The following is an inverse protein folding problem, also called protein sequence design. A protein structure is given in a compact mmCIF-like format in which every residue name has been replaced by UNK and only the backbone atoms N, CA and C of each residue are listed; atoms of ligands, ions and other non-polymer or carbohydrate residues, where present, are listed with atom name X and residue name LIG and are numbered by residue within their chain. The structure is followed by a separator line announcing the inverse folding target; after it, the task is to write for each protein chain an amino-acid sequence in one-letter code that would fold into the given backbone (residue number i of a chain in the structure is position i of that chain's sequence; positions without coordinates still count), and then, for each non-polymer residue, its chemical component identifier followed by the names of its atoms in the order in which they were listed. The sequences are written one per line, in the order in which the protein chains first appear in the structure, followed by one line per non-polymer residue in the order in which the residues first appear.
data_IF_483186486682
#
_entry.id   IF_483186486682
#
_cell.length_a   1.000
_cell.length_b   1.000
_cell.length_c   1.000
_cell.angle_alpha   90.00
_cell.angle_beta   90.00
_cell.angle_gamma   90.00
#
_symmetry.space_group_name_H-M   'P 1'
#
loop_
_entity.id
_entity.type
_entity.pdbx_description
1 polymer ?
#
# COMPACT_ATOMS: atom_id res chain seq x y z
N UNK A 1 -11.31 -4.18 -31.20
CA UNK A 1 -10.83 -2.87 -30.23
C UNK A 1 -9.97 -3.62 -29.24
N UNK A 2 -8.93 -3.42 -29.71
CA UNK A 2 -7.92 -3.71 -28.92
C UNK A 2 -7.58 -2.71 -27.49
N UNK A 3 -8.15 -2.92 -26.55
CA UNK A 3 -8.20 -2.32 -24.75
C UNK A 3 -6.89 -2.03 -25.05
N UNK A 4 -6.07 -1.09 -25.43
CA UNK A 4 -4.81 -0.35 -24.38
C UNK A 4 -4.63 -0.52 -22.79
N UNK A 5 -4.07 -1.52 -22.30
CA UNK A 5 -4.27 -2.27 -21.06
C UNK A 5 -3.31 -0.87 -20.22
N UNK A 6 -3.62 -0.79 -19.66
CA UNK A 6 -2.71 1.02 -18.82
C UNK A 6 -1.80 0.53 -18.29
N UNK A 7 -0.49 1.10 -17.77
CA UNK A 7 0.28 0.16 -17.20
C UNK A 7 -0.01 0.18 -15.77
N UNK A 8 -0.26 0.80 -15.39
CA UNK A 8 -0.65 0.66 -14.03
C UNK A 8 -1.55 -0.71 -13.91
N UNK A 9 -2.33 -1.08 -14.24
CA UNK A 9 -2.90 -2.76 -14.76
C UNK A 9 -1.85 -3.92 -14.81
N UNK A 10 -1.31 -3.46 -15.98
CA UNK A 10 -0.04 -4.43 -16.35
C UNK A 10 0.47 -5.20 -14.64
N UNK A 11 1.23 -3.78 -13.93
CA UNK A 11 2.12 -3.76 -12.69
C UNK A 11 1.02 -4.36 -11.86
N UNK A 12 -0.03 -3.88 -11.76
CA UNK A 12 -1.04 -4.95 -10.68
C UNK A 12 -0.98 -6.10 -11.20
N UNK A 13 -1.19 -6.88 -12.46
CA UNK A 13 -1.30 -8.39 -12.84
C UNK A 13 0.38 -9.02 -12.24
N UNK A 14 1.45 -7.91 -12.75
CA UNK A 14 2.53 -8.24 -12.44
C UNK A 14 3.00 -8.89 -10.77
N UNK A 15 2.41 -8.18 -10.22
CA UNK A 15 2.44 -8.45 -8.39
C UNK A 15 1.49 -8.92 -7.77
N UNK A 16 0.63 -9.55 -8.50
CA UNK A 16 -0.38 -10.40 -8.27
C UNK A 16 0.41 -12.01 -8.25
N UNK A 17 1.11 -12.37 -9.92
CA UNK A 17 1.53 -12.70 -9.95
C UNK A 17 3.02 -13.08 -9.06
N UNK A 18 3.68 -11.88 -8.37
CA UNK A 18 4.91 -12.42 -7.85
C UNK A 18 4.81 -12.76 -6.42
N UNK A 19 3.19 -12.06 -6.09
CA UNK A 19 3.27 -12.44 -4.46
C UNK A 19 1.94 -13.24 -4.40
N UNK A 20 2.21 -14.69 -5.16
CA UNK A 20 1.25 -15.85 -5.14
C UNK A 20 1.75 -16.48 -4.23
N UNK A 21 0.38 -17.57 -4.03
CA UNK A 21 0.90 -18.04 -2.47
C UNK A 21 1.39 -17.34 -1.18
N UNK A 22 1.24 -15.85 -0.93
CA UNK A 22 1.31 -15.08 0.20
C UNK A 22 -0.15 -14.13 0.79
N UNK A 23 -0.46 -14.50 1.95
CA UNK A 23 -1.53 -13.96 2.47
C UNK A 23 -1.12 -12.34 2.27
N UNK A 24 -1.44 -11.72 1.16
CA UNK A 24 -1.73 -10.75 0.90
C UNK A 24 -3.42 -9.93 1.77
N UNK A 25 -3.36 -8.89 1.73
CA UNK A 25 -4.60 -8.37 2.16
C UNK A 25 -5.26 -8.15 1.19
N UNK A 26 -4.56 -6.61 0.04
CA UNK A 26 -4.94 -6.30 -0.17
C UNK A 26 -3.28 -5.70 -1.22
N UNK A 27 -3.57 -5.34 -2.81
CA UNK A 27 -2.50 -4.55 -3.56
C UNK A 27 -3.04 -3.18 -3.50
N UNK A 28 -2.27 -1.83 -3.59
CA UNK A 28 -2.74 -0.77 -3.66
C UNK A 28 -1.84 0.28 -4.64
N UNK A 29 -2.52 1.03 -5.54
CA UNK A 29 -1.87 1.41 -6.48
C UNK A 29 -2.22 2.89 -5.97
N UNK A 30 -1.32 4.43 -6.48
CA UNK A 30 -1.43 5.79 -6.66
C UNK A 30 -1.82 5.98 -4.86
N UNK A 31 -0.39 5.13 -4.92
CA UNK A 31 0.42 5.43 -2.75
C UNK A 31 0.70 6.78 -2.54
N UNK A 32 0.34 7.24 -1.76
CA UNK A 32 1.56 7.79 -0.98
C UNK A 32 1.02 7.64 0.68
N UNK A 33 1.84 8.11 1.34
CA UNK A 33 1.95 7.85 2.73
C UNK A 33 2.21 9.15 3.59
N UNK A 34 0.85 8.91 4.81
CA UNK A 34 0.22 10.34 5.07
C UNK A 34 0.18 10.12 7.00
N UNK A 35 0.79 10.43 7.69
CA UNK A 35 0.50 10.24 9.05
C UNK A 35 0.94 8.68 9.41
N UNK A 36 2.32 8.33 9.10
CA UNK A 36 1.85 6.59 8.80
C UNK A 36 1.30 5.64 8.85
N UNK A 37 0.35 5.93 8.00
CA UNK A 37 -0.63 5.34 7.16
C UNK A 37 -0.31 5.37 5.53
N UNK A 38 -0.77 4.28 4.84
CA UNK A 38 -0.81 4.37 3.59
C UNK A 38 -2.14 4.46 2.93
N UNK A 39 -2.28 5.62 1.71
CA UNK A 39 -3.35 6.50 1.47
C UNK A 39 -3.18 5.82 -0.39
N UNK A 40 -3.81 5.57 -0.74
CA UNK A 40 -3.78 4.65 -2.00
C UNK A 40 -5.40 3.97 -2.42
N UNK A 41 -4.99 3.79 -3.91
CA UNK A 41 -6.53 2.67 -4.65
C UNK A 41 -6.19 1.21 -4.25
N UNK A 42 -7.21 0.75 -3.93
CA UNK A 42 -7.29 -0.89 -3.53
C UNK A 42 -7.80 -1.97 -4.42
N UNK A 43 -7.00 -2.80 -4.42
CA UNK A 43 -7.28 -4.03 -5.80
C UNK A 43 -7.34 -5.26 -4.63
N UNK A 44 -7.78 -6.39 -5.35
CA UNK A 44 -7.93 -7.71 -4.40
C UNK A 44 -8.39 -7.96 -3.39
N UNK A 45 -8.74 -6.83 -2.61
CA UNK A 45 -8.49 -7.05 -0.97
C UNK A 45 -9.74 -8.76 -0.41
N UNK A 46 -9.46 -8.58 0.21
CA UNK A 46 -9.94 -10.50 0.77
C UNK A 46 -11.14 -10.11 1.16
N UNK A 47 -11.31 -8.80 1.39
CA UNK A 47 -13.19 -8.38 1.54
C UNK A 47 -13.79 -7.89 0.73
N UNK A 48 -12.96 -7.96 -0.87
CA UNK A 48 -14.29 -6.98 -1.59
C UNK A 48 -15.41 -7.82 -1.96
N UNK A 49 -16.48 -6.83 -1.96
CA UNK A 49 -17.77 -7.15 -2.01
C UNK A 49 -18.62 -6.44 -0.79
N UNK A 50 -17.74 -5.86 0.50
CA UNK A 50 -18.28 -5.33 1.43
C UNK A 50 -17.79 -3.90 1.62
N UNK A 51 -18.66 -3.22 0.43
CA UNK A 51 -18.49 -1.92 0.52
C UNK A 51 -17.31 -1.33 0.56
N UNK A 52 -16.82 -0.63 1.46
CA UNK A 52 -15.29 0.15 1.60
C UNK A 52 -14.50 -0.78 0.92
N UNK A 53 -14.41 -1.55 0.87
CA UNK A 53 -13.02 -2.37 0.23
C UNK A 53 -13.44 -3.09 -1.18
N UNK A 54 -14.41 -2.48 -2.07
CA UNK A 54 -14.19 -2.62 -3.73
C UNK A 54 -12.89 -1.82 -4.18
N UNK A 55 -12.68 -3.13 -5.60
CA UNK A 55 -11.58 -2.58 -6.15
C UNK A 55 -12.03 -1.01 -6.41
N UNK A 56 -10.79 -0.26 -6.86
CA UNK A 56 -10.83 1.18 -7.24
C UNK A 56 -11.11 2.06 -6.40
N UNK A 57 -11.64 1.20 -4.76
CA UNK A 57 -11.98 2.48 -3.96
C UNK A 57 -10.45 2.98 -3.51
N UNK A 58 -10.53 4.50 -2.74
CA UNK A 58 -9.43 5.27 -2.40
C UNK A 58 -9.47 4.65 -0.68
N UNK A 59 -8.58 4.27 -0.20
CA UNK A 59 -8.58 3.49 1.42
C UNK A 59 -7.60 4.26 1.80
N UNK A 60 -7.32 4.44 3.20
CA UNK A 60 -6.70 4.61 4.60
C UNK A 60 -6.41 3.25 5.44
N UNK A 61 -5.24 2.80 4.94
CA UNK A 61 -5.09 2.08 5.74
C UNK A 61 -4.53 2.49 7.21
N UNK A 62 -4.88 1.19 8.38
CA UNK A 62 -4.54 1.78 9.88
C UNK A 62 -2.70 2.20 9.82
N UNK A 63 -2.52 2.32 10.65
CA UNK A 63 -0.63 3.22 11.09
C UNK A 63 0.44 1.77 10.34
N UNK A 64 1.08 2.11 9.27
CA UNK A 64 2.22 1.38 9.06
C UNK A 64 2.86 0.98 10.39
N UNK A 65 3.19 -0.59 10.96
CA UNK A 65 3.97 -1.42 12.15
C UNK A 65 4.96 -1.51 11.10
N UNK A 66 5.05 -2.20 10.25
CA UNK A 66 6.60 -2.68 9.50
C UNK A 66 6.39 -2.51 7.54
N UNK A 67 6.99 -2.28 7.41
CA UNK A 67 7.56 -1.93 6.23
C UNK A 67 9.03 -2.59 5.62
N UNK A 68 8.70 -3.28 4.33
CA UNK A 68 10.17 -4.28 3.80
C UNK A 68 9.95 -3.77 1.93
N UNK A 69 11.36 -3.03 1.54
CA UNK A 69 11.15 -3.93 0.17
C UNK A 69 11.62 -4.92 -0.53
N UNK A 70 10.54 -5.18 -1.64
CA UNK A 70 10.52 -6.21 -2.14
C UNK A 70 10.93 -5.88 -3.85
N UNK A 71 11.81 -5.58 -4.58
CA UNK A 71 12.12 -4.45 -6.03
C UNK A 71 11.26 -5.10 -6.61
N UNK A 72 10.39 -4.73 -7.54
CA UNK A 72 9.68 -3.19 -7.37
C UNK A 72 9.13 -3.01 -6.70
N UNK A 73 8.70 -3.65 -5.77
CA UNK A 73 7.52 -3.52 -5.07
C UNK A 73 7.71 -3.14 -3.66
N UNK A 74 6.70 -2.50 -2.77
CA UNK A 74 7.14 -2.19 -0.73
C UNK A 74 5.47 -2.98 -0.25
N UNK A 75 6.34 -3.95 0.93
CA UNK A 75 5.45 -4.82 1.60
C UNK A 75 4.65 -3.80 2.76
N UNK A 76 3.40 -3.29 2.91
CA UNK A 76 3.08 -2.87 4.41
C UNK A 76 2.49 -3.74 5.51
N UNK A 77 3.11 -4.13 6.54
CA UNK A 77 1.97 -4.82 7.94
C UNK A 77 1.62 -3.73 8.51
N UNK A 78 0.93 -3.35 8.63
CA UNK A 78 -0.50 -2.90 9.67
C UNK A 78 -0.42 -2.86 11.14
N UNK A 79 -0.91 -1.86 11.81
CA UNK A 79 -0.72 -2.23 13.27
C UNK A 79 -2.12 -3.13 13.55
N UNK A 80 -3.52 -3.24 12.84
CA UNK A 80 -4.22 -4.12 12.67
C UNK A 80 -3.97 -5.18 11.98
N UNK A 81 -2.75 -5.85 12.09
CA UNK A 81 -2.04 -7.18 11.08
C UNK A 81 -2.51 -7.30 9.66
N UNK A 82 -2.85 -6.40 8.84
CA UNK A 82 -3.46 -6.84 7.47
C UNK A 82 -1.88 -6.00 6.73
N UNK A 83 -1.44 -6.97 5.39
CA UNK A 83 -0.78 -7.19 4.64
C UNK A 83 -1.28 -6.37 3.35
N UNK A 84 -0.12 -5.38 2.89
CA UNK A 84 -0.38 -4.53 1.83
C UNK A 84 0.59 -4.21 0.85
N UNK A 85 0.43 -4.81 -0.33
CA UNK A 85 1.56 -4.68 -1.44
C UNK A 85 1.38 -3.15 -2.30
N UNK A 86 2.28 -2.37 -2.02
CA UNK A 86 2.26 -1.16 -2.68
C UNK A 86 2.84 -1.47 -4.06
N UNK A 87 1.99 -1.55 -5.62
CA UNK A 87 2.22 -1.24 -6.69
C UNK A 87 2.85 -0.53 -7.14
N UNK A 88 2.04 1.05 -7.15
CA UNK A 88 2.50 2.19 -7.61
C UNK A 88 2.33 3.60 -6.44
N UNK A 89 3.54 4.43 -6.74
CA UNK A 89 3.30 5.70 -5.84
C UNK A 89 2.28 6.53 -6.50
N UNK A 90 1.90 7.47 -5.91
CA UNK A 90 1.17 8.76 -6.86
C UNK A 90 1.95 9.93 -7.55
N UNK A 91 2.23 9.49 -8.44
CA UNK A 91 3.34 10.53 -9.01
C UNK A 91 4.78 10.35 -8.24
N UNK A 92 5.42 12.21 -8.47
CA UNK A 92 6.62 12.09 -7.94
C UNK A 92 5.84 12.48 -5.86
N UNK A 93 4.97 12.93 -5.66
CA UNK A 93 5.00 12.87 -4.22
C UNK A 93 4.37 11.76 -2.95
N UNK A 94 4.14 10.91 -4.37
CA UNK A 94 3.92 9.56 -3.28
C UNK A 94 5.14 8.70 -2.75
N UNK A 95 5.72 8.90 -3.28
CA UNK A 95 7.51 8.66 -3.93
C UNK A 95 7.98 9.62 -2.60
N UNK A 96 8.23 10.45 -2.69
CA UNK A 96 8.59 11.13 -1.74
C UNK A 96 7.99 11.20 -0.52
N UNK A 97 6.63 11.11 -0.03
CA UNK A 97 5.99 10.61 1.25
C UNK A 97 6.75 9.59 2.10
N UNK A 98 7.04 8.64 1.24
CA UNK A 98 7.97 7.32 1.60
C UNK A 98 9.16 8.06 1.92
N UNK A 99 9.68 8.54 0.73
CA UNK A 99 11.48 8.96 1.61
C UNK A 99 11.26 9.71 3.04
N UNK A 100 10.28 10.82 3.54
CA UNK A 100 10.20 11.14 3.99
C UNK A 100 9.76 10.00 5.51
N UNK A 101 8.81 9.23 5.33
CA UNK A 101 8.55 8.08 6.10
C UNK A 101 9.76 8.03 6.94
N UNK A 102 10.57 7.02 5.44
CA UNK A 102 11.78 6.46 6.06
C UNK A 102 12.73 7.10 6.93
N UNK A 103 12.85 8.32 6.54
CA UNK A 103 13.71 9.08 7.25
C UNK A 103 13.00 8.92 8.62
N UNK A 104 11.80 9.79 8.92
CA UNK A 104 11.56 9.31 10.42
C UNK A 104 11.96 7.94 10.88
N UNK A 105 11.69 7.07 10.32
CA UNK A 105 12.07 5.77 10.95
C UNK A 105 13.05 5.55 11.00
N UNK A 106 14.21 5.96 10.30
CA UNK A 106 15.70 5.77 10.70
C UNK A 106 16.57 6.76 11.02
N UNK A 107 15.68 7.71 11.53
CA UNK A 107 16.49 8.84 11.89
C UNK A 107 16.13 8.83 13.87
N UNK A 108 15.60 7.62 14.10
CA UNK A 108 14.95 7.49 15.67
C UNK A 108 13.53 8.12 15.76
N UNK A 109 13.00 8.57 15.37
CA UNK A 109 11.87 8.85 15.87
C UNK A 109 10.64 7.97 15.22
N UNK A 110 10.19 7.61 16.40
CA UNK A 110 9.04 6.45 16.67
C UNK A 110 8.08 7.18 17.08
N UNK A 111 6.93 7.99 16.10
CA UNK A 111 6.20 7.92 16.81
C UNK A 111 5.33 6.81 17.48
N UNK A 112 5.72 7.07 18.75
CA UNK A 112 4.68 6.10 19.26
C UNK A 112 3.54 6.66 19.21
N UNK A 113 2.20 5.71 19.05
CA UNK A 113 0.57 6.25 19.26
C UNK A 113 0.75 6.61 20.69
N UNK A 114 0.80 7.63 21.61
CA UNK A 114 0.12 7.55 23.05
C UNK A 114 -0.91 7.37 23.31
N UNK A 115 -2.01 6.84 22.53
CA UNK A 115 -3.24 6.51 22.62
C UNK A 115 -3.90 5.81 21.73
N UNK A 116 -4.44 4.71 21.40
CA UNK A 116 -5.58 4.39 21.38
C UNK A 116 -7.00 4.90 22.07
N UNK A 117 -7.63 6.06 21.02
CA UNK A 117 -9.18 6.49 21.54
C UNK A 117 -9.95 5.65 20.79
#
# INVERSE_FOLDING_TARGET
MTTSIGFGELRLAAAERHFSGMAVTAFLTEVEIVACSAVGVVHKHTLAGAGRFEDGRRIRTSDIHLMAHRSPYWILLTASGSCYVIVTFKGNNGRQSLNDFLKVLTGGFYPTPRHLQ
#
